data_IF_407451510075
#
_entry.id   IF_407451510075
#
_cell.length_a   1.000
_cell.length_b   1.000
_cell.length_c   1.000
_cell.angle_alpha   90.00
_cell.angle_beta   90.00
_cell.angle_gamma   90.00
#
_symmetry.space_group_name_H-M   'P 1'
#
loop_
_entity.id
_entity.type
_entity.pdbx_description
1 polymer ?
#
# COMPACT_ATOMS: atom_id res chain seq x y z
N UNK A 1 62.92 54.88 1.40
CA UNK A 1 63.17 53.12 1.33
C UNK A 1 61.44 53.13 1.49
N UNK A 2 60.52 52.91 0.66
CA UNK A 2 59.07 52.82 1.08
C UNK A 2 58.70 51.12 1.09
N UNK A 3 58.34 50.85 2.38
CA UNK A 3 57.69 49.43 2.18
C UNK A 3 56.43 49.68 2.02
N UNK A 4 55.68 48.31 1.22
CA UNK A 4 54.19 48.26 0.75
C UNK A 4 54.05 47.12 1.71
N UNK A 5 52.87 47.90 2.43
CA UNK A 5 52.30 46.98 3.02
C UNK A 5 51.04 45.80 2.15
N UNK A 6 51.17 45.00 1.96
CA UNK A 6 50.09 43.75 1.09
C UNK A 6 49.05 43.67 1.99
N UNK A 7 47.79 44.08 1.95
CA UNK A 7 46.66 43.79 2.56
C UNK A 7 45.76 42.33 2.16
N UNK A 8 46.03 41.09 3.08
CA UNK A 8 45.23 39.78 2.29
C UNK A 8 44.06 40.06 2.81
N UNK A 9 43.02 40.06 1.93
CA UNK A 9 41.86 40.16 2.01
C UNK A 9 41.36 38.71 1.76
N UNK A 10 41.18 37.62 2.96
CA UNK A 10 40.41 36.35 3.50
C UNK A 10 38.63 36.74 3.33
N UNK A 11 39.03 36.04 1.53
CA UNK A 11 37.36 35.72 1.59
C UNK A 11 36.63 34.47 2.19
N UNK A 12 35.96 34.84 3.38
CA UNK A 12 35.52 33.63 4.16
C UNK A 12 34.07 33.26 3.28
N UNK A 13 34.37 32.25 2.30
CA UNK A 13 32.88 31.44 1.82
C UNK A 13 32.33 30.60 2.70
N UNK A 14 31.07 31.68 3.50
CA UNK A 14 30.23 31.04 4.33
C UNK A 14 29.67 29.86 2.88
N UNK A 15 29.43 28.78 3.39
CA UNK A 15 29.02 27.59 2.71
C UNK A 15 27.67 27.21 3.19
N UNK A 16 26.75 27.84 2.71
CA UNK A 16 25.26 27.73 3.53
C UNK A 16 24.89 26.57 3.69
N UNK A 17 25.26 25.21 4.35
CA UNK A 17 24.74 24.01 4.14
C UNK A 17 23.00 24.12 4.19
N UNK A 18 22.07 24.10 3.02
CA UNK A 18 20.14 23.41 3.02
C UNK A 18 20.70 22.35 3.60
N UNK A 19 20.40 22.25 4.97
CA UNK A 19 19.83 21.07 5.52
C UNK A 19 18.23 21.16 5.24
N UNK A 20 17.90 20.14 3.66
CA UNK A 20 16.63 19.94 3.49
C UNK A 20 16.34 19.22 4.52
N UNK A 21 15.55 19.46 5.81
CA UNK A 21 15.15 18.80 6.51
C UNK A 21 13.41 18.23 5.43
N UNK A 22 13.77 16.89 5.53
CA UNK A 22 12.62 16.15 4.86
C UNK A 22 12.05 15.63 6.07
N UNK A 23 10.74 17.22 6.26
CA UNK A 23 9.67 16.47 7.14
C UNK A 23 8.94 15.48 6.38
N UNK A 24 9.41 14.28 6.89
CA UNK A 24 8.23 13.19 6.92
C UNK A 24 7.07 13.90 7.02
N UNK A 25 5.91 14.21 5.86
CA UNK A 25 4.76 14.66 5.66
C UNK A 25 3.51 13.83 6.09
N UNK A 26 3.94 13.68 7.60
CA UNK A 26 2.59 12.94 8.84
C UNK A 26 1.44 12.98 8.62
N UNK A 27 0.97 13.34 7.38
CA UNK A 27 -0.43 13.62 6.74
C UNK A 27 -0.90 13.13 5.41
N UNK A 28 -1.81 12.92 5.16
CA UNK A 28 -2.25 13.13 4.11
C UNK A 28 -1.91 14.33 2.78
N UNK A 29 -1.57 14.15 1.41
CA UNK A 29 -1.21 14.91 0.40
C UNK A 29 -2.46 15.68 -0.10
N UNK A 30 -2.50 16.55 -0.15
CA UNK A 30 -3.74 17.25 -1.04
C UNK A 30 -4.47 16.40 -1.68
N UNK A 31 -3.88 15.71 -2.80
CA UNK A 31 -4.10 15.11 -4.21
C UNK A 31 -4.88 13.33 -3.31
N UNK A 32 -4.06 13.15 -2.29
CA UNK A 32 -4.62 12.06 -1.61
C UNK A 32 -6.09 12.60 -1.28
N UNK A 33 -6.00 13.48 -0.10
CA UNK A 33 -7.33 14.22 0.43
C UNK A 33 -9.24 14.11 -0.73
N UNK A 34 -8.11 14.80 -1.60
CA UNK A 34 -9.44 15.03 -2.91
C UNK A 34 -9.85 14.10 -3.30
N UNK A 35 -8.93 12.76 -3.54
CA UNK A 35 -9.16 11.38 -4.19
C UNK A 35 -10.10 10.52 -2.62
N UNK A 36 -9.64 10.55 -1.58
CA UNK A 36 -10.69 10.35 -0.87
C UNK A 36 -11.97 10.90 -0.73
N UNK A 37 -12.20 12.09 -0.34
CA UNK A 37 -12.89 13.24 -0.32
C UNK A 37 -13.86 13.26 -1.56
N UNK A 38 -13.77 12.98 -2.39
CA UNK A 38 -14.52 12.97 -4.15
C UNK A 38 -15.11 11.47 -4.24
N UNK A 39 -14.62 10.31 -3.64
CA UNK A 39 -15.31 9.31 -3.16
C UNK A 39 -15.98 8.83 -1.77
N UNK A 40 -16.17 9.80 -1.58
CA UNK A 40 -16.57 9.45 0.34
C UNK A 40 -17.74 8.27 0.09
N UNK A 41 -17.84 7.03 0.83
CA UNK A 41 -18.66 6.38 1.29
C UNK A 41 -19.48 5.84 -0.35
N UNK A 42 -18.15 6.02 -1.23
CA UNK A 42 -18.85 5.21 -1.99
C UNK A 42 -18.21 4.64 -3.11
N UNK A 43 -18.15 3.97 -3.96
CA UNK A 43 -16.90 3.06 -4.74
C UNK A 43 -16.15 4.08 -5.48
N UNK A 44 -14.64 3.97 -5.49
CA UNK A 44 -13.50 4.42 -5.93
C UNK A 44 -13.22 3.63 -7.51
N UNK A 45 -12.67 4.33 -8.54
CA UNK A 45 -12.22 3.66 -9.50
C UNK A 45 -11.53 2.82 -9.28
N UNK A 46 -11.33 2.14 -10.09
CA UNK A 46 -10.06 0.92 -9.79
C UNK A 46 -8.77 1.33 -11.12
N UNK A 47 -7.77 1.55 -10.54
CA UNK A 47 -6.68 1.94 -11.47
C UNK A 47 -6.04 0.43 -12.00
N UNK A 48 -5.99 0.64 -13.31
CA UNK A 48 -5.64 -0.42 -14.32
C UNK A 48 -4.19 -0.57 -15.13
N UNK A 49 -4.02 -1.72 -15.38
CA UNK A 49 -2.88 -2.02 -15.97
C UNK A 49 -2.80 -1.55 -17.31
N UNK A 50 -3.79 -1.38 -18.18
CA UNK A 50 -4.08 -0.85 -19.31
C UNK A 50 -3.53 0.80 -19.56
N UNK A 51 -4.09 1.15 -18.36
CA UNK A 51 -3.64 3.38 -18.05
C UNK A 51 -2.48 3.22 -18.45
N UNK A 52 -1.40 3.73 -18.83
CA UNK A 52 0.10 4.12 -18.74
C UNK A 52 0.21 4.81 -17.23
N UNK A 53 -0.56 5.60 -16.54
CA UNK A 53 -0.22 6.27 -15.86
C UNK A 53 -0.91 5.19 -14.06
N UNK A 54 -2.18 4.85 -14.54
CA UNK A 54 -2.21 3.56 -13.56
C UNK A 54 -1.71 2.50 -13.11
N UNK A 55 -0.78 2.23 -14.37
CA UNK A 55 0.43 1.33 -14.29
C UNK A 55 1.17 1.29 -13.41
N UNK A 56 2.09 2.51 -13.95
CA UNK A 56 3.33 3.08 -12.75
C UNK A 56 2.64 3.35 -12.07
N UNK A 57 1.56 3.61 -11.40
CA UNK A 57 1.14 4.26 -10.26
C UNK A 57 1.01 2.30 -9.28
N UNK A 58 1.01 1.50 -9.79
CA UNK A 58 0.54 0.36 -9.48
C UNK A 58 1.65 -0.47 -9.49
N UNK A 59 2.77 -0.21 -9.72
CA UNK A 59 4.68 -0.63 -9.77
C UNK A 59 4.90 0.46 -8.73
N UNK A 60 4.73 1.24 -8.16
CA UNK A 60 4.83 2.09 -7.11
C UNK A 60 5.22 1.33 -5.49
N UNK A 61 5.83 1.72 -4.90
CA UNK A 61 5.74 0.74 -3.57
C UNK A 61 5.30 1.89 -3.00
N UNK A 62 4.48 1.53 -1.82
CA UNK A 62 3.28 2.54 -0.60
C UNK A 62 4.02 2.13 0.38
N UNK A 63 3.96 3.74 1.07
CA UNK A 63 4.46 4.01 2.23
C UNK A 63 3.53 3.44 3.46
N UNK A 64 3.89 3.39 4.34
CA UNK A 64 3.42 3.23 5.80
C UNK A 64 2.53 4.40 6.27
N UNK A 65 1.17 3.77 6.64
CA UNK A 65 0.62 5.06 7.55
C UNK A 65 0.65 5.39 8.55
N UNK A 66 0.89 6.66 9.20
CA UNK A 66 1.24 6.69 10.78
C UNK A 66 -0.24 7.03 11.52
N UNK A 67 -0.03 7.02 12.86
CA UNK A 67 -1.35 6.94 13.47
C UNK A 67 -2.04 7.80 13.32
N UNK A 68 -1.19 9.26 13.06
CA UNK A 68 -1.92 10.55 12.70
C UNK A 68 -2.83 10.59 11.56
N UNK A 69 -2.44 9.52 10.75
CA UNK A 69 -3.65 9.14 9.60
C UNK A 69 -4.67 8.20 9.46
N UNK A 70 -4.39 7.42 10.76
CA UNK A 70 -5.43 6.55 11.14
C UNK A 70 -6.30 7.34 11.59
N UNK A 71 -6.27 8.01 12.92
CA UNK A 71 -6.94 8.86 13.83
C UNK A 71 -7.65 9.77 13.03
N UNK A 72 -7.79 10.44 11.71
CA UNK A 72 -8.20 11.22 10.65
C UNK A 72 -9.44 10.91 10.09
N UNK A 73 -10.63 12.01 9.87
CA UNK A 73 -11.48 11.43 8.91
C UNK A 73 -11.29 10.95 7.63
N UNK A 74 -10.45 11.40 6.65
CA UNK A 74 -9.91 11.11 5.35
C UNK A 74 -9.52 9.38 6.00
N UNK A 75 -9.19 8.65 6.61
CA UNK A 75 -8.53 7.17 7.29
C UNK A 75 -10.40 6.43 6.90
N UNK A 76 -11.34 6.65 7.73
CA UNK A 76 -13.00 6.37 7.88
C UNK A 76 -13.36 6.48 6.19
N UNK A 77 -13.64 7.45 5.59
CA UNK A 77 -13.95 7.47 4.38
C UNK A 77 -13.13 6.62 3.34
N UNK A 78 -11.15 6.57 3.32
CA UNK A 78 -11.09 5.98 2.31
C UNK A 78 -11.35 4.08 2.73
N UNK A 79 -11.83 3.52 4.18
CA UNK A 79 -12.08 2.09 4.30
C UNK A 79 -13.28 2.14 3.90
N UNK A 80 -14.19 2.70 4.05
CA UNK A 80 -15.36 2.66 3.60
C UNK A 80 -15.34 3.01 2.09
N UNK A 81 -14.82 3.45 1.63
CA UNK A 81 -15.00 3.62 -0.02
C UNK A 81 -14.18 2.15 -0.72
N UNK A 82 -13.32 2.07 0.30
CA UNK A 82 -12.18 0.68 -0.29
C UNK A 82 -13.41 -0.95 -0.11
N UNK A 83 -14.17 -0.78 0.88
CA UNK A 83 -15.03 -1.79 1.34
C UNK A 83 -15.93 -1.74 0.17
N UNK A 84 -16.97 -0.62 -0.20
CA UNK A 84 -17.93 -0.25 -1.18
C UNK A 84 -17.15 -1.09 -2.43
N UNK A 85 -15.89 -0.72 -2.92
CA UNK A 85 -15.85 -1.09 -3.90
C UNK A 85 -14.79 -2.31 -3.80
N UNK A 86 -14.71 -3.23 -3.01
CA UNK A 86 -14.22 -5.07 -2.96
C UNK A 86 -15.65 -5.68 -2.79
N UNK A 87 -16.54 -5.24 -2.17
CA UNK A 87 -17.86 -5.70 -1.86
C UNK A 87 -18.76 -5.40 -3.69
N UNK A 88 -18.53 -4.77 -4.35
CA UNK A 88 -19.42 -4.78 -5.44
C UNK A 88 -19.67 -5.71 -6.21
N UNK A 89 -21.30 -6.03 -6.18
CA UNK A 89 -21.57 -7.22 -6.61
C UNK A 89 -21.18 -7.82 -8.39
N UNK A 90 -21.07 -6.52 -8.84
CA UNK A 90 -20.62 -6.87 -10.33
C UNK A 90 -19.30 -7.55 -10.52
N UNK A 91 -18.69 -6.13 -10.25
CA UNK A 91 -16.74 -6.17 -10.21
C UNK A 91 -16.03 -5.97 -8.88
N UNK A 92 -16.20 -6.79 -7.78
CA UNK A 92 -15.62 -7.44 -6.73
C UNK A 92 -15.10 -8.14 -6.47
N UNK A 93 -14.38 -8.45 -5.60
CA UNK A 93 -13.15 -9.04 -5.33
C UNK A 93 -13.01 -9.81 -4.10
N UNK A 94 -12.03 -10.36 -3.27
CA UNK A 94 -11.74 -11.22 -2.22
C UNK A 94 -11.02 -10.26 -1.28
N UNK A 95 -10.19 -9.05 -2.12
CA UNK A 95 -9.51 -8.40 -1.30
C UNK A 95 -9.36 -7.50 -2.40
N UNK A 96 -8.68 -6.17 -1.79
CA UNK A 96 -7.86 -4.63 -2.44
C UNK A 96 -7.06 -3.77 -1.77
N UNK A 97 -6.12 -3.71 -1.90
CA UNK A 97 -5.52 -2.53 -1.89
C UNK A 97 -4.90 -1.09 -1.83
N UNK A 98 -5.11 -0.83 -1.28
CA UNK A 98 -5.10 1.04 -1.42
C UNK A 98 -4.49 1.72 -2.76
N UNK A 99 -3.42 0.87 -2.73
CA UNK A 99 -2.67 1.66 -4.76
C UNK A 99 -3.51 0.95 -5.53
N UNK A 100 -4.59 -0.10 -5.61
CA UNK A 100 -6.09 -0.04 -6.68
C UNK A 100 -6.66 0.87 -6.52
N UNK A 101 -6.94 1.65 -5.67
CA UNK A 101 -7.64 2.52 -5.90
C UNK A 101 -7.06 4.26 -5.93
N UNK A 102 -5.59 4.30 -6.13
CA UNK A 102 -4.74 5.13 -6.27
C UNK A 102 -4.40 5.84 -5.21
N UNK A 103 -4.26 5.59 -3.88
CA UNK A 103 -3.68 5.55 -2.57
C UNK A 103 -2.39 4.90 -2.58
N UNK A 104 -1.24 5.15 -2.78
CA UNK A 104 0.05 4.78 -2.13
C UNK A 104 0.62 4.65 -0.69
N UNK A 105 -0.32 4.13 -0.30
CA UNK A 105 -0.85 3.61 1.25
C UNK A 105 -0.62 2.47 1.94
N UNK A 106 0.45 1.43 2.40
CA UNK A 106 0.51 0.70 2.87
C UNK A 106 -0.88 0.25 3.94
N UNK A 107 -2.10 -0.13 3.01
CA UNK A 107 -3.65 -0.33 3.51
C UNK A 107 -4.31 -1.75 2.85
N UNK A 108 -4.56 -2.89 3.35
CA UNK A 108 -5.03 -3.55 2.74
C UNK A 108 -6.81 -4.09 3.07
N UNK A 109 -7.79 -4.55 2.28
CA UNK A 109 -8.98 -5.38 3.01
C UNK A 109 -8.81 -6.32 2.15
N UNK A 110 -9.13 -7.45 3.21
CA UNK A 110 -9.03 -8.58 2.91
C UNK A 110 -10.42 -9.26 3.90
N UNK A 111 -10.86 -10.35 2.81
CA UNK A 111 -11.70 -11.23 3.53
C UNK A 111 -11.56 -12.42 4.18
N UNK A 112 -12.00 -12.63 5.31
CA UNK A 112 -11.16 -14.26 5.71
C UNK A 112 -12.60 -15.21 6.04
N UNK A 113 -11.78 -15.84 4.95
CA UNK A 113 -12.60 -16.90 4.72
C UNK A 113 -12.36 -18.07 5.62
N UNK A 114 -10.72 -17.69 6.45
CA UNK A 114 -11.19 -18.49 7.85
C UNK A 114 -11.80 -18.25 8.68
N UNK A 115 -12.45 -17.24 8.99
CA UNK A 115 -13.51 -16.36 9.93
C UNK A 115 -14.80 -17.35 9.66
N UNK A 116 -15.62 -17.47 10.95
CA UNK A 116 -17.22 -17.18 10.28
C UNK A 116 -18.01 -16.41 10.02
N UNK A 117 -18.92 -16.49 9.40
CA UNK A 117 -19.01 -15.30 8.38
C UNK A 117 -17.89 -14.47 7.14
N UNK A 118 -17.06 -14.94 7.13
CA UNK A 118 -16.07 -14.56 6.06
C UNK A 118 -16.06 -13.02 6.11
N UNK A 119 -15.87 -12.35 7.22
CA UNK A 119 -15.38 -10.54 7.36
C UNK A 119 -14.81 -10.29 6.42
N UNK A 120 -14.79 -8.53 5.74
CA UNK A 120 -13.66 -8.31 5.25
C UNK A 120 -12.98 -7.53 6.49
N UNK A 121 -11.98 -7.38 6.69
CA UNK A 121 -11.18 -6.75 8.03
C UNK A 121 -10.60 -5.77 7.44
N UNK A 122 -9.79 -4.56 7.76
CA UNK A 122 -8.79 -4.20 7.67
C UNK A 122 -7.57 -3.84 8.15
N UNK A 123 -6.67 -4.28 7.51
CA UNK A 123 -4.85 -3.96 8.01
C UNK A 123 -4.41 -3.26 7.48
N UNK A 124 -3.92 -2.52 8.49
CA UNK A 124 -2.50 -1.46 7.84
C UNK A 124 -1.53 -1.42 8.32
N UNK A 125 -0.58 -1.14 7.96
CA UNK A 125 0.95 -1.58 7.33
C UNK A 125 1.17 -3.13 7.56
N UNK A 126 0.70 -3.65 6.75
CA UNK A 126 0.84 -5.51 6.73
C UNK A 126 2.04 -5.64 6.15
N UNK A 127 3.03 -6.64 6.65
CA UNK A 127 4.10 -7.01 6.78
C UNK A 127 3.52 -8.87 6.89
N UNK A 128 4.63 -9.31 5.43
CA UNK A 128 4.40 -10.99 5.73
C UNK A 128 5.95 -11.56 6.57
N UNK A 129 5.92 -11.86 7.81
CA UNK A 129 7.67 -12.19 8.37
C UNK A 129 7.90 -13.27 7.96
N UNK A 130 6.81 -14.08 7.86
CA UNK A 130 7.50 -16.16 7.52
C UNK A 130 6.36 -16.20 6.91
N UNK A 131 7.08 -16.93 5.52
CA UNK A 131 6.35 -17.80 4.79
C UNK A 131 6.45 -19.72 4.64
N UNK A 132 5.57 -19.89 4.88
CA UNK A 132 5.62 -21.67 5.26
C UNK A 132 6.16 -22.44 4.06
N UNK A 133 6.59 -23.41 4.45
CA UNK A 133 7.43 -24.26 3.20
C UNK A 133 5.89 -24.57 2.17
N UNK A 134 4.73 -25.39 2.84
CA UNK A 134 3.69 -25.94 1.47
C UNK A 134 3.30 -24.82 1.01
N UNK A 135 3.35 -25.01 -0.32
CA UNK A 135 3.28 -24.01 -1.82
C UNK A 135 2.36 -24.59 -2.39
N UNK A 136 1.59 -24.21 -3.01
CA UNK A 136 0.63 -24.49 -3.98
C UNK A 136 0.29 -23.52 -5.21
N UNK A 137 0.17 -24.33 -6.44
CA UNK A 137 -0.26 -23.73 -7.40
C UNK A 137 -1.62 -23.12 -7.45
N UNK A 138 -2.45 -21.88 -8.09
CA UNK A 138 -3.40 -21.54 -7.58
C UNK A 138 -4.22 -20.53 -8.65
N UNK A 139 -4.93 -20.40 -9.20
CA UNK A 139 -5.27 -19.63 -10.60
C UNK A 139 -5.50 -18.44 -10.14
N UNK A 140 -5.19 -17.16 -10.18
CA UNK A 140 -5.33 -15.89 -9.69
C UNK A 140 -5.83 -15.26 -10.75
N UNK A 141 -6.62 -14.23 -10.88
CA UNK A 141 -6.66 -12.72 -11.16
C UNK A 141 -6.77 -11.70 -10.19
N UNK A 142 -7.07 -10.31 -11.43
CA UNK A 142 -6.74 -9.12 -10.33
C UNK A 142 -7.74 -7.80 -10.94
N UNK A 143 -8.58 -7.14 -10.02
CA UNK A 143 -9.41 -6.10 -10.62
C UNK A 143 -8.18 -5.12 -11.15
N UNK A 144 -7.05 -4.83 -11.19
CA UNK A 144 -6.16 -4.23 -11.78
C UNK A 144 -5.61 -5.16 -12.88
N UNK A 145 -5.81 -6.04 -13.28
CA UNK A 145 -5.12 -6.75 -14.52
C UNK A 145 -6.44 -6.82 -15.26
N UNK A 146 -6.98 -6.50 -16.03
CA UNK A 146 -8.33 -6.99 -16.74
C UNK A 146 -8.20 -7.98 -17.72
N UNK A 147 -9.39 -8.47 -18.26
CA UNK A 147 -9.66 -9.64 -19.09
C UNK A 147 -8.16 -10.94 -18.92
N UNK A 148 -7.09 -11.03 -17.77
CA UNK A 148 -5.87 -11.71 -17.48
C UNK A 148 -5.88 -12.66 -15.89
N UNK A 149 -5.41 -13.98 -16.26
CA UNK A 149 -5.92 -14.63 -15.45
C UNK A 149 -4.61 -15.42 -15.15
N UNK A 150 -3.48 -16.01 -14.44
CA UNK A 150 -2.41 -16.69 -14.63
C UNK A 150 -2.43 -17.59 -13.58
N UNK A 151 -1.69 -18.62 -12.92
CA UNK A 151 -1.40 -19.39 -12.32
C UNK A 151 -0.29 -19.16 -11.69
N UNK A 152 -0.04 -19.12 -10.30
CA UNK A 152 1.08 -18.58 -9.20
C UNK A 152 0.94 -19.58 -7.84
N UNK A 153 2.15 -20.16 -7.93
CA UNK A 153 2.85 -20.56 -6.64
C UNK A 153 2.65 -19.66 -5.44
N UNK A 154 1.92 -20.16 -4.35
CA UNK A 154 1.82 -19.22 -3.08
C UNK A 154 1.70 -20.44 -1.85
N UNK A 155 2.39 -19.58 -1.02
CA UNK A 155 2.41 -20.55 0.61
C UNK A 155 0.99 -20.63 0.84
N UNK A 156 1.11 -21.82 1.17
CA UNK A 156 -0.33 -22.20 2.22
C UNK A 156 -0.80 -21.63 3.58
N UNK A 157 0.20 -20.93 4.18
CA UNK A 157 0.48 -20.57 5.79
C UNK A 157 2.07 -19.38 5.52
N UNK A 158 1.20 -18.57 6.31
CA UNK A 158 2.03 -16.77 6.16
C UNK A 158 1.71 -16.64 7.81
N UNK A 159 2.96 -16.08 8.28
CA UNK A 159 2.84 -15.52 9.55
C UNK A 159 3.01 -13.95 8.95
N UNK A 160 1.92 -12.89 9.63
CA UNK A 160 1.84 -11.67 8.96
C UNK A 160 1.89 -10.80 10.72
N UNK A 161 2.48 -9.33 10.41
CA UNK A 161 2.37 -8.61 11.62
C UNK A 161 1.83 -7.04 11.14
N UNK A 162 0.61 -6.24 11.73
CA UNK A 162 0.19 -5.58 10.90
C UNK A 162 -0.13 -4.08 12.40
N UNK A 163 -0.47 -3.19 12.29
CA UNK A 163 -1.17 -2.05 12.78
C UNK A 163 -2.37 -2.00 12.86
N UNK A 164 -3.10 -2.31 13.83
CA UNK A 164 -4.51 -2.18 14.54
C UNK A 164 -5.20 -0.95 14.26
N UNK A 165 -6.28 -1.08 13.06
CA UNK A 165 -6.52 -0.07 12.77
C UNK A 165 -7.26 1.38 13.62
N UNK A 166 -7.76 0.79 14.75
CA UNK A 166 -8.34 1.50 15.55
C UNK A 166 -7.19 2.27 16.70
N UNK A 167 -6.36 1.23 17.23
CA UNK A 167 -5.46 1.09 18.53
C UNK A 167 -4.12 1.46 18.37
N UNK A 168 -3.54 1.17 17.16
CA UNK A 168 -2.57 1.15 16.12
C UNK A 168 -1.60 0.53 16.88
N UNK A 169 -2.10 -0.66 17.09
CA UNK A 169 -1.11 -1.62 18.36
C UNK A 169 -0.14 -2.35 17.47
N UNK A 170 0.91 -2.98 17.44
CA UNK A 170 1.01 -4.12 16.62
C UNK A 170 0.70 -5.66 17.09
N UNK A 171 -0.52 -5.80 15.93
CA UNK A 171 -0.88 -7.42 16.10
C UNK A 171 0.35 -7.90 15.42
N UNK A 172 -0.17 -9.52 15.58
CA UNK A 172 0.44 -10.70 15.03
C UNK A 172 -0.48 -11.77 14.60
N UNK A 173 -0.11 -12.71 13.47
CA UNK A 173 -1.20 -13.74 13.45
C UNK A 173 -0.64 -14.74 12.69
N UNK A 174 -1.32 -15.87 12.52
CA UNK A 174 -0.67 -16.98 11.66
C UNK A 174 -1.86 -17.22 10.76
N UNK A 175 -1.82 -17.02 9.31
CA UNK A 175 -2.97 -16.97 8.61
C UNK A 175 -2.69 -18.57 7.73
N UNK A 176 -3.71 -19.01 7.08
CA UNK A 176 -3.66 -20.44 6.89
C UNK A 176 -4.26 -20.40 5.25
N UNK A 177 -3.89 -21.61 4.34
CA UNK A 177 -5.43 -21.69 3.24
C UNK A 177 -5.46 -20.69 2.49
N UNK A 178 -6.62 -20.56 1.81
CA UNK A 178 -6.62 -19.22 0.61
C UNK A 178 -6.48 -18.41 1.11
N UNK A 179 -7.18 -17.97 2.47
CA UNK A 179 -6.93 -16.58 3.42
C UNK A 179 -5.37 -15.95 3.08
N UNK A 180 -4.63 -17.00 3.12
CA UNK A 180 -3.08 -16.37 3.09
C UNK A 180 -2.73 -16.40 1.47
N UNK A 181 -3.26 -16.77 0.88
CA UNK A 181 -2.76 -16.58 -0.49
C UNK A 181 -3.85 -14.93 -0.78
N UNK A 182 -4.85 -14.93 -0.49
CA UNK A 182 -5.44 -13.44 -0.40
C UNK A 182 -4.08 -12.35 -0.22
N UNK A 183 -4.10 -12.70 1.59
CA UNK A 183 -3.27 -11.79 2.05
C UNK A 183 -1.65 -11.53 1.22
N UNK A 184 -0.79 -12.47 0.69
CA UNK A 184 0.35 -12.48 -0.47
C UNK A 184 -0.04 -11.60 -1.75
N UNK A 185 -1.34 -12.04 -2.01
CA UNK A 185 -1.67 -11.15 -3.26
C UNK A 185 -1.56 -9.27 -2.72
N UNK A 186 -2.76 -9.30 -2.11
CA UNK A 186 -2.80 -7.49 -0.83
C UNK A 186 -1.72 -7.09 -0.98
N UNK A 187 -0.37 -7.82 -0.55
CA UNK A 187 0.99 -7.32 0.16
C UNK A 187 1.61 -6.99 -0.72
N UNK A 188 1.38 -8.05 -2.25
CA UNK A 188 2.30 -7.46 -3.37
C UNK A 188 2.06 -6.10 -3.68
N UNK A 189 0.52 -6.07 -3.60
CA UNK A 189 0.40 -4.39 -4.41
C UNK A 189 1.02 -3.64 -3.72
N UNK A 190 1.19 -3.75 -2.28
CA UNK A 190 1.71 -2.24 -1.36
C UNK A 190 3.02 -2.44 -1.87
N UNK A 191 3.60 -3.31 -2.46
CA UNK A 191 5.15 -3.50 -2.59
C UNK A 191 5.40 -3.08 -4.15
N UNK A 192 4.27 -2.99 -5.11
CA UNK A 192 4.53 -2.70 -6.44
C UNK A 192 4.55 -3.49 -7.25
N UNK A 193 4.38 -5.06 -6.70
CA UNK A 193 4.25 -5.68 -6.95
C UNK A 193 2.85 -7.15 -8.31
N UNK A 194 2.93 -7.16 -8.93
CA UNK A 194 1.38 -7.91 -9.48
C UNK A 194 1.52 -9.12 -9.49
N UNK A 195 0.56 -9.84 -9.47
CA UNK A 195 0.60 -11.34 -9.60
C UNK A 195 1.24 -11.97 -11.00
N UNK A 196 0.87 -11.28 -11.95
CA UNK A 196 1.65 -11.61 -13.37
C UNK A 196 2.62 -11.43 -13.13
N UNK A 197 3.67 -11.02 -12.51
CA UNK A 197 4.79 -11.11 -11.96
C UNK A 197 5.55 -12.10 -11.50
N UNK A 198 4.35 -13.35 -10.97
CA UNK A 198 4.72 -14.48 -10.63
C UNK A 198 4.14 -15.45 -11.43
N UNK A 199 3.65 -15.34 -11.92
CA UNK A 199 3.50 -16.62 -13.16
C UNK A 199 4.80 -16.80 -13.43
N UNK A 200 4.90 -18.45 -13.14
CA UNK A 200 5.89 -19.46 -13.74
C UNK A 200 5.57 -19.31 -15.55
N UNK A 201 6.66 -19.26 -16.06
CA UNK A 201 6.51 -19.77 -17.65
C UNK A 201 6.95 -20.84 -18.20
#
# INVERSE_FOLDING_TARGET
MKMKRYAFVVCALLATICLASCTQNSGWTPEEKELINSAAYSRMRVTKTNDTADSLLLRTPSTPLTHKQIESPEFGRLVASMMETVNDPYHGGVGIAAPQVGILRRMVVVQRYDKPGRPFEVYVNPTITHYGEDKKLGREGCLSVPNRRGEVVRSQAIEIEWRDALTFELRKERIEGYTAVIFQHEIDHLDGVLYIDRIEN
#
